data_IF_235065593634
#
_entry.id   IF_235065593634
#
_cell.length_a   1.000
_cell.length_b   1.000
_cell.length_c   1.000
_cell.angle_alpha   90.00
_cell.angle_beta   90.00
_cell.angle_gamma   90.00
#
_symmetry.space_group_name_H-M   'P 1'
#
loop_
_entity.id
_entity.type
_entity.pdbx_description
1 polymer ?
#
# COMPACT_ATOMS: atom_id res chain seq x y z
N UNK A 1 5.87 -0.35 -37.31
CA UNK A 1 6.96 -1.13 -37.06
C UNK A 1 7.97 -1.49 -35.77
N UNK A 2 8.01 -2.71 -35.24
CA UNK A 2 8.42 -2.56 -34.17
C UNK A 2 9.39 -2.96 -34.03
N UNK A 3 10.45 -2.53 -33.78
CA UNK A 3 11.98 -2.78 -32.93
C UNK A 3 12.06 -3.73 -32.03
N UNK A 4 12.18 -5.11 -32.39
CA UNK A 4 12.56 -6.06 -31.30
C UNK A 4 14.11 -5.69 -31.16
N UNK A 5 14.42 -5.36 -29.81
CA UNK A 5 15.86 -5.63 -29.28
C UNK A 5 16.29 -6.86 -28.71
N UNK A 6 16.74 -7.42 -29.53
CA UNK A 6 17.69 -8.76 -29.03
C UNK A 6 19.17 -8.13 -28.45
N UNK A 7 18.87 -8.37 -27.26
CA UNK A 7 20.40 -8.44 -26.61
C UNK A 7 20.82 -9.91 -26.27
N UNK A 8 21.83 -9.39 -27.05
CA UNK A 8 22.68 -10.58 -27.08
C UNK A 8 23.77 -10.90 -25.82
N UNK A 9 23.68 -11.74 -24.95
CA UNK A 9 24.56 -11.59 -24.18
C UNK A 9 26.06 -13.06 -24.54
N UNK A 10 26.92 -12.77 -25.23
CA UNK A 10 27.97 -13.37 -25.46
C UNK A 10 28.91 -13.70 -24.38
N UNK A 11 28.97 -14.71 -23.81
CA UNK A 11 29.75 -15.16 -22.68
C UNK A 11 31.01 -14.72 -22.10
N UNK A 12 31.70 -14.05 -21.66
CA UNK A 12 32.96 -14.47 -21.07
C UNK A 12 32.77 -14.44 -19.53
N UNK A 13 33.39 -15.83 -19.12
CA UNK A 13 33.58 -16.70 -18.22
C UNK A 13 34.37 -15.90 -16.65
N UNK A 14 33.86 -15.19 -16.30
CA UNK A 14 34.08 -14.56 -15.12
C UNK A 14 32.69 -14.84 -14.14
N UNK A 15 32.91 -15.65 -13.05
CA UNK A 15 31.69 -15.74 -12.41
C UNK A 15 31.65 -14.49 -11.41
N UNK A 16 30.98 -13.21 -11.92
CA UNK A 16 30.46 -12.83 -11.04
C UNK A 16 28.74 -12.77 -10.79
N UNK A 17 28.87 -13.02 -9.60
CA UNK A 17 26.90 -13.11 -9.64
C UNK A 17 26.57 -11.89 -9.81
N UNK A 18 25.80 -11.53 -10.96
CA UNK A 18 24.65 -10.73 -11.86
C UNK A 18 23.94 -11.33 -11.16
N UNK A 19 23.38 -10.54 -9.87
CA UNK A 19 21.50 -10.50 -9.23
C UNK A 19 21.33 -9.46 -10.19
N UNK A 20 20.43 -9.76 -11.01
CA UNK A 20 19.79 -9.52 -11.68
C UNK A 20 18.62 -9.03 -10.71
N UNK A 21 18.63 -8.06 -10.21
CA UNK A 21 17.61 -6.99 -9.06
C UNK A 21 17.05 -6.51 -9.91
N UNK A 22 15.54 -7.09 -10.49
CA UNK A 22 14.63 -6.07 -11.61
C UNK A 22 14.42 -4.72 -10.54
N UNK A 23 14.95 -3.89 -10.51
CA UNK A 23 14.41 -2.90 -9.89
C UNK A 23 13.08 -2.36 -10.30
N UNK A 24 12.22 -2.81 -9.85
CA UNK A 24 10.86 -1.75 -9.82
C UNK A 24 11.04 -0.79 -10.58
N UNK A 25 10.06 -0.23 -12.22
CA UNK A 25 10.09 1.01 -11.80
C UNK A 25 8.98 1.61 -10.90
N UNK A 26 9.81 3.11 -10.72
CA UNK A 26 9.48 4.02 -9.54
C UNK A 26 8.19 4.56 -9.95
N UNK A 27 7.09 4.00 -9.04
CA UNK A 27 5.37 5.00 -9.34
C UNK A 27 5.34 6.08 -9.72
N UNK A 28 4.42 6.41 -10.81
CA UNK A 28 4.41 7.37 -10.89
C UNK A 28 2.85 8.15 -10.36
N UNK A 29 2.91 9.45 -10.62
CA UNK A 29 1.41 9.98 -10.41
C UNK A 29 0.14 9.29 -10.40
N UNK A 30 -0.25 9.37 -11.63
CA UNK A 30 -0.90 7.90 -12.41
C UNK A 30 -0.87 7.20 -11.36
N UNK A 31 -0.35 5.63 -11.68
CA UNK A 31 -0.17 4.78 -10.57
C UNK A 31 -0.98 5.32 -9.15
N UNK A 32 -0.89 6.19 -8.43
CA UNK A 32 -1.36 6.77 -6.95
C UNK A 32 -2.61 7.47 -7.29
N UNK A 33 -3.62 7.53 -8.52
CA UNK A 33 -4.51 7.43 -8.87
C UNK A 33 -5.36 6.47 -9.23
N UNK A 34 -5.00 5.85 -10.38
CA UNK A 34 -5.43 4.66 -10.57
C UNK A 34 -5.87 3.74 -9.75
N UNK A 35 -4.43 3.33 -8.45
CA UNK A 35 -5.01 2.64 -7.41
C UNK A 35 -5.81 2.98 -6.23
N UNK A 36 -6.03 4.43 -6.51
CA UNK A 36 -7.07 5.29 -5.29
C UNK A 36 -8.61 4.78 -5.95
N UNK A 37 -8.47 4.83 -7.54
CA UNK A 37 -9.70 4.64 -8.03
C UNK A 37 -10.51 3.88 -8.07
N UNK A 38 -10.87 3.47 -6.87
CA UNK A 38 -12.27 2.00 -7.26
C UNK A 38 -13.44 2.77 -6.16
N UNK A 39 -14.42 1.72 -5.85
CA UNK A 39 -15.40 1.68 -5.32
C UNK A 39 -15.53 0.97 -4.50
N UNK A 40 -14.77 0.16 -4.60
CA UNK A 40 -14.07 -1.19 -3.40
C UNK A 40 -13.30 -0.38 -2.42
N UNK A 41 -13.64 -1.44 -1.14
CA UNK A 41 -12.54 -1.30 -0.03
C UNK A 41 -11.16 -1.75 -0.45
N UNK A 42 -10.25 -0.56 0.10
CA UNK A 42 -8.67 -0.70 0.02
C UNK A 42 -8.32 -1.31 1.18
N UNK A 43 -8.01 -2.52 1.57
CA UNK A 43 -7.38 -3.06 2.74
C UNK A 43 -6.19 -2.47 3.21
N UNK A 44 -5.71 -2.49 4.42
CA UNK A 44 -4.42 -2.48 5.01
C UNK A 44 -4.11 -3.46 5.02
N UNK A 45 -2.97 -4.70 4.29
CA UNK A 45 -2.74 -6.19 4.73
C UNK A 45 -1.87 -6.31 5.95
N UNK A 46 -0.83 -5.15 5.79
CA UNK A 46 0.37 -5.43 6.13
C UNK A 46 0.54 -3.76 6.94
N UNK A 47 1.53 -3.78 8.28
CA UNK A 47 1.81 -2.21 8.26
C UNK A 47 2.68 -2.62 9.47
N UNK A 48 3.86 -2.01 9.46
CA UNK A 48 5.09 -1.95 10.87
C UNK A 48 5.09 -1.42 12.04
N UNK A 49 4.01 -0.19 11.70
CA UNK A 49 3.07 -0.16 13.51
C UNK A 49 2.13 -0.84 13.68
N UNK A 50 2.69 -1.11 15.29
CA UNK A 50 1.40 -1.29 15.85
C UNK A 50 -0.23 -0.41 15.81
N UNK A 51 -1.07 -0.42 15.68
CA UNK A 51 -2.18 0.52 16.20
C UNK A 51 -3.00 -0.75 16.94
N UNK A 52 -3.19 -0.21 18.38
CA UNK A 52 -4.22 -0.61 19.25
C UNK A 52 -3.51 -0.52 20.43
N UNK A 53 -4.59 -0.44 21.81
CA UNK A 53 -4.07 -0.29 23.18
C UNK A 53 -4.12 -1.93 23.66
N UNK A 54 -3.18 -1.66 24.31
CA UNK A 54 -2.82 -2.74 26.11
C UNK A 54 -3.14 -4.23 25.00
N UNK A 55 -2.40 -4.66 23.50
CA UNK A 55 -2.67 -6.33 23.19
C UNK A 55 -4.13 -6.74 22.67
N UNK A 56 -4.84 -5.10 22.57
CA UNK A 56 -5.71 -4.95 21.67
C UNK A 56 -5.90 -4.71 20.46
N UNK A 57 -5.31 -5.51 19.48
CA UNK A 57 -4.61 -4.89 17.72
C UNK A 57 -6.31 -4.40 17.12
N UNK A 58 -6.27 -3.25 16.57
CA UNK A 58 -6.99 -2.95 15.45
C UNK A 58 -7.11 -4.29 14.38
N UNK A 59 -8.36 -4.16 13.88
CA UNK A 59 -7.91 -5.25 12.42
C UNK A 59 -9.34 -4.71 11.26
N UNK A 60 -9.22 -5.34 10.45
CA UNK A 60 -9.71 -5.19 9.04
C UNK A 60 -10.10 -3.82 9.01
N UNK A 61 -8.23 -2.73 9.07
CA UNK A 61 -8.32 -1.40 8.28
C UNK A 61 -8.70 -1.58 7.02
N UNK A 62 -9.35 -0.25 6.45
CA UNK A 62 -10.22 -0.20 5.42
C UNK A 62 -10.30 0.96 4.42
N UNK A 63 -10.08 1.56 3.84
CA UNK A 63 -10.65 3.15 3.25
C UNK A 63 -11.79 2.23 1.66
N UNK A 64 -13.29 3.06 2.37
CA UNK A 64 -13.48 3.64 1.11
C UNK A 64 -13.63 4.63 0.39
N UNK A 65 -13.54 5.05 -1.50
CA UNK A 65 -13.74 6.27 -1.28
C UNK A 65 -14.77 6.59 -1.41
N UNK A 66 -15.20 7.93 -1.60
CA UNK A 66 -16.35 8.53 -1.16
C UNK A 66 -16.15 10.05 -2.70
N UNK A 67 -14.53 10.68 -2.74
CA UNK A 67 -14.30 11.57 -3.35
C UNK A 67 -12.87 10.85 -4.17
N UNK A 68 -12.94 11.59 -5.26
CA UNK A 68 -11.46 11.24 -5.99
C UNK A 68 -11.17 12.56 -7.10
N UNK A 69 -10.57 13.35 -6.82
CA UNK A 69 -10.16 14.34 -7.77
C UNK A 69 -8.33 14.04 -7.96
N UNK A 70 -7.87 15.11 -8.73
CA UNK A 70 -6.53 15.20 -9.24
C UNK A 70 -5.67 15.72 -8.11
N UNK A 71 -6.27 16.14 -7.32
CA UNK A 71 -5.45 16.80 -6.05
C UNK A 71 -6.12 16.44 -4.38
N UNK A 72 -7.29 15.79 -4.20
CA UNK A 72 -8.04 15.69 -3.23
C UNK A 72 -8.42 13.67 -3.30
N UNK A 73 -8.37 13.19 -2.30
CA UNK A 73 -8.95 11.93 -2.27
C UNK A 73 -9.94 12.11 -0.15
N UNK A 74 -11.00 11.69 -1.00
CA UNK A 74 -12.44 12.15 0.29
C UNK A 74 -12.64 10.20 0.50
N UNK A 75 -12.68 9.54 1.76
CA UNK A 75 -13.11 8.21 1.81
C UNK A 75 -13.37 8.15 3.94
N UNK A 76 -13.85 7.09 3.40
CA UNK A 76 -14.67 6.45 4.72
C UNK A 76 -13.39 5.51 5.15
N UNK A 77 -12.44 6.02 6.76
CA UNK A 77 -12.00 5.24 6.99
C UNK A 77 -12.15 4.15 7.85
N UNK A 78 -12.60 2.86 8.05
CA UNK A 78 -12.95 2.09 9.08
C UNK A 78 -11.80 0.86 10.00
N UNK A 79 -12.12 0.22 10.66
CA UNK A 79 -11.39 -0.44 11.43
C UNK A 79 -12.00 -1.34 12.05
N UNK A 80 -12.07 -2.23 13.23
CA UNK A 80 -12.66 -3.06 14.09
C UNK A 80 -11.71 -3.37 14.98
N UNK A 81 -12.76 -2.15 16.00
CA UNK A 81 -11.90 -2.54 17.55
C UNK A 81 -12.96 -3.42 18.22
N UNK A 82 -12.38 -4.52 19.35
CA UNK A 82 -13.58 -5.48 20.30
C UNK A 82 -14.59 -6.10 19.39
N UNK A 83 -14.06 -6.47 17.99
CA UNK A 83 -15.50 -6.59 17.50
C UNK A 83 -16.57 -5.43 16.59
N UNK A 84 -16.36 -4.77 17.09
CA UNK A 84 -17.04 -3.68 16.41
C UNK A 84 -16.24 -3.25 15.79
N UNK A 85 -16.79 -2.95 14.18
CA UNK A 85 -16.69 -1.81 13.62
C UNK A 85 -16.89 -0.49 13.94
N UNK A 86 -15.79 0.25 13.55
CA UNK A 86 -16.08 1.83 13.71
C UNK A 86 -15.30 2.52 12.04
N UNK A 87 -15.90 3.73 11.80
CA UNK A 87 -16.08 4.21 10.71
C UNK A 87 -15.52 5.83 11.03
N UNK A 88 -14.86 6.34 10.11
CA UNK A 88 -14.55 8.15 10.25
C UNK A 88 -14.58 8.62 8.39
N UNK A 89 -14.87 9.54 8.73
CA UNK A 89 -14.29 10.31 7.09
C UNK A 89 -13.22 11.23 7.11
N UNK A 90 -12.44 10.73 6.19
CA UNK A 90 -10.97 10.91 6.13
C UNK A 90 -10.96 12.29 4.82
N UNK A 91 -9.84 13.11 4.66
CA UNK A 91 -9.30 12.96 3.53
C UNK A 91 -8.19 13.29 3.73
N UNK A 92 -7.52 13.60 2.24
CA UNK A 92 -6.26 13.62 2.16
C UNK A 92 -5.76 14.96 1.02
N UNK A 93 -4.54 15.24 0.79
CA UNK A 93 -3.89 16.41 -0.76
C UNK A 93 -3.35 15.36 -1.42
N UNK A 94 -3.14 15.42 -2.40
CA UNK A 94 -2.58 14.12 -3.65
C UNK A 94 -1.53 15.31 -3.94
N UNK A 95 -0.39 14.77 -3.96
CA UNK A 95 0.88 15.36 -4.88
C UNK A 95 1.57 15.00 -5.67
N UNK A 96 1.72 15.44 -6.60
CA UNK A 96 2.56 15.01 -8.02
C UNK A 96 4.13 15.40 -7.65
N UNK A 97 4.45 16.81 -7.35
CA UNK A 97 5.79 17.54 -7.37
C UNK A 97 7.11 17.31 -6.80
N UNK A 98 7.11 15.59 -6.04
CA UNK A 98 7.69 15.16 -5.35
C UNK A 98 8.38 14.05 -5.88
N UNK A 99 9.40 13.36 -5.79
CA UNK A 99 10.45 11.95 -6.24
C UNK A 99 8.85 10.92 -6.50
N UNK A 100 8.41 10.62 -5.41
CA UNK A 100 7.24 9.74 -5.27
C UNK A 100 5.93 10.03 -5.03
N UNK A 101 4.98 9.82 -5.62
CA UNK A 101 3.41 10.61 -5.38
C UNK A 101 3.23 10.19 -4.14
N UNK A 102 2.45 11.25 -3.37
CA UNK A 102 2.20 11.36 -2.08
C UNK A 102 0.61 11.49 -1.92
N UNK A 103 0.15 10.86 -0.66
CA UNK A 103 -1.20 11.72 -0.17
C UNK A 103 -0.82 12.00 1.56
N UNK A 104 -1.26 13.27 1.56
CA UNK A 104 -1.17 13.77 2.86
C UNK A 104 -2.67 13.61 3.54
N UNK A 105 -2.67 12.88 4.39
CA UNK A 105 -3.75 12.92 4.94
C UNK A 105 -4.16 13.72 6.40
N UNK A 106 -5.17 14.71 6.37
CA UNK A 106 -5.30 15.79 7.36
C UNK A 106 -5.24 14.74 8.90
N UNK A 107 -4.18 15.18 9.31
CA UNK A 107 -4.96 15.14 11.24
C UNK A 107 -6.03 15.64 11.53
N UNK A 108 -6.51 15.15 12.34
CA UNK A 108 -7.79 15.40 13.06
C UNK A 108 -7.86 15.80 14.64
N UNK A 109 -8.41 16.63 14.97
CA UNK A 109 -8.58 17.11 16.69
C UNK A 109 -6.90 17.79 17.36
N UNK A 110 -6.17 18.34 16.12
CA UNK A 110 -5.28 18.74 16.20
C UNK A 110 -3.94 18.11 15.94
N UNK A 111 -3.83 16.61 15.73
CA UNK A 111 -3.11 15.63 15.50
C UNK A 111 -2.51 15.86 14.05
N UNK A 112 -0.94 16.27 14.02
CA UNK A 112 -0.34 16.19 13.12
C UNK A 112 -0.81 15.24 11.53
N UNK A 113 -1.07 15.75 10.89
CA UNK A 113 -1.08 14.76 9.63
C UNK A 113 -0.20 13.62 9.52
N UNK A 114 -0.60 12.84 8.41
CA UNK A 114 0.62 11.64 7.93
C UNK A 114 0.46 11.55 6.62
N UNK A 115 1.96 11.58 5.81
CA UNK A 115 2.52 11.80 4.63
C UNK A 115 2.98 10.07 3.95
N UNK A 116 1.82 9.97 3.16
CA UNK A 116 2.32 8.54 2.83
C UNK A 116 2.38 8.84 1.31
N UNK A 117 4.16 8.02 1.07
CA UNK A 117 4.69 8.17 -0.33
C UNK A 117 4.44 6.65 -0.91
N UNK A 118 3.79 6.72 -2.23
CA UNK A 118 3.56 5.40 -2.93
C UNK A 118 5.30 5.03 -3.42
N UNK A 119 5.80 3.95 -3.20
CA UNK A 119 7.26 3.02 -3.15
C UNK A 119 6.87 1.77 -4.08
N UNK A 120 5.59 1.24 -3.85
CA UNK A 120 5.89 0.42 -5.14
C UNK A 120 3.97 0.38 -5.31
N UNK A 121 3.41 0.00 -6.50
CA UNK A 121 2.29 -0.48 -6.92
C UNK A 121 2.02 -1.42 -8.34
N UNK A 122 1.45 -2.50 -8.07
CA UNK A 122 1.59 -3.73 -9.08
C UNK A 122 -0.23 -3.65 -9.19
N UNK A 123 -0.19 -3.66 -10.70
CA UNK A 123 -1.65 -3.31 -11.68
C UNK A 123 -2.39 -4.79 -11.59
N UNK A 124 -1.85 -5.87 -11.59
CA UNK A 124 -2.23 -6.95 -12.27
C UNK A 124 -2.73 -7.52 -10.80
N UNK A 125 -2.24 -7.31 -9.32
CA UNK A 125 -2.80 -7.29 -7.84
C UNK A 125 -3.63 -6.26 -6.95
N UNK A 126 -3.43 -5.41 -7.55
CA UNK A 126 -4.03 -4.17 -7.26
C UNK A 126 -3.42 -3.97 -5.92
N UNK A 127 -2.27 -3.75 -5.77
CA UNK A 127 -1.40 -4.12 -4.22
C UNK A 127 -0.28 -2.88 -4.29
N UNK A 128 -0.28 -2.30 -3.39
CA UNK A 128 0.31 -1.09 -3.36
C UNK A 128 1.09 -0.50 -1.89
N UNK A 129 2.62 -0.43 -1.65
CA UNK A 129 3.19 -0.24 -0.88
C UNK A 129 3.47 1.51 -0.98
N UNK A 130 3.05 1.88 0.76
CA UNK A 130 3.03 3.23 0.92
C UNK A 130 4.37 3.30 2.50
N UNK A 131 5.47 4.40 2.12
CA UNK A 131 5.89 4.40 3.13
C UNK A 131 5.93 5.85 3.83
N UNK A 132 5.45 5.87 4.93
CA UNK A 132 5.55 6.97 5.59
C UNK A 132 6.52 6.95 7.14
N UNK A 133 6.38 8.04 7.71
CA UNK A 133 7.21 8.72 9.00
C UNK A 133 6.09 8.47 10.51
N UNK A 134 6.72 7.41 11.24
CA UNK A 134 6.51 7.23 12.38
C UNK A 134 7.40 7.26 13.70
N UNK A 135 6.95 8.18 14.84
CA UNK A 135 8.41 9.06 15.74
C UNK A 135 9.63 8.78 15.01
N UNK A 136 9.79 9.32 14.08
CA UNK A 136 11.28 9.62 13.62
C UNK A 136 11.29 8.44 12.48
N UNK A 137 10.99 7.49 12.24
CA UNK A 137 11.62 6.57 11.90
C UNK A 137 10.57 6.61 10.12
N UNK A 138 11.16 5.88 9.26
CA UNK A 138 10.46 5.40 8.39
C UNK A 138 9.95 4.26 8.32
N UNK A 139 8.63 3.73 8.02
CA UNK A 139 7.54 2.79 8.28
C UNK A 139 6.93 2.63 6.33
N UNK A 140 6.58 1.34 7.02
CA UNK A 140 5.46 0.91 5.50
C UNK A 140 4.08 0.54 5.91
N UNK A 141 3.50 0.54 4.94
CA UNK A 141 2.10 -0.33 4.84
C UNK A 141 1.88 -0.40 3.29
N UNK A 142 1.24 -2.05 3.19
CA UNK A 142 0.85 -2.39 2.03
C UNK A 142 -1.07 -2.62 2.42
N UNK A 143 -1.24 -2.23 1.02
CA UNK A 143 -2.49 -2.12 0.83
C UNK A 143 -2.96 -2.70 -0.61
N UNK A 144 -4.40 -3.72 -0.09
CA UNK A 144 -4.73 -4.50 -1.69
C UNK A 144 -6.48 -4.02 -1.63
N UNK A 145 -6.46 -4.31 -3.00
CA UNK A 145 -7.99 -3.68 -3.33
C UNK A 145 -8.90 -4.89 -2.81
N UNK A 146 -10.21 -4.87 -2.88
CA UNK A 146 -10.90 -6.23 -1.65
C UNK A 146 -10.75 -7.27 -3.23
N UNK A 147 -11.11 -7.17 -4.39
CA UNK A 147 -11.22 -8.19 -5.25
C UNK A 147 -10.16 -8.92 -5.57
N UNK A 148 -8.71 -8.60 -5.27
CA UNK A 148 -7.87 -9.13 -4.66
C UNK A 148 -7.04 -9.40 -3.81
N UNK A 149 -7.60 -9.04 -2.44
CA UNK A 149 -7.10 -9.74 -1.52
C UNK A 149 -7.17 -10.77 -0.95
N UNK A 150 -7.90 -11.64 -1.05
CA UNK A 150 -8.36 -13.07 -1.06
C UNK A 150 -7.08 -14.13 -1.84
N UNK A 151 -6.64 -13.23 -3.62
CA UNK A 151 -5.48 -14.15 -4.13
C UNK A 151 -4.36 -13.68 -3.33
N UNK A 152 -4.16 -12.81 -2.65
CA UNK A 152 -2.61 -12.35 -1.71
C UNK A 152 -2.36 -13.46 -0.65
N UNK A 153 -2.94 -14.34 -0.13
CA UNK A 153 -2.99 -15.90 0.68
C UNK A 153 -2.03 -16.54 -0.50
N UNK A 154 -1.87 -16.61 -1.45
CA UNK A 154 -1.16 -17.69 -2.53
C UNK A 154 -0.16 -17.29 -3.11
N UNK A 155 0.39 -17.76 -4.15
CA UNK A 155 1.50 -17.30 -5.01
C UNK A 155 2.04 -15.69 -5.21
N UNK A 156 0.57 -14.99 -5.22
CA UNK A 156 0.74 -14.37 -6.26
C UNK A 156 0.87 -13.13 -5.11
N UNK A 157 0.81 -13.03 -3.55
CA UNK A 157 1.25 -12.01 -2.72
C UNK A 157 2.59 -11.75 -2.83
N UNK A 158 3.58 -12.87 -3.87
CA UNK A 158 4.87 -13.20 -3.73
C UNK A 158 5.64 -11.74 -3.83
N UNK A 159 4.98 -10.85 -4.86
CA UNK A 159 5.93 -9.65 -5.32
C UNK A 159 5.54 -8.61 -4.48
N UNK A 160 4.02 -8.19 -4.25
CA UNK A 160 3.92 -7.11 -3.33
C UNK A 160 4.64 -7.18 -1.61
N UNK A 161 4.64 -8.62 -1.15
CA UNK A 161 5.24 -9.04 0.17
C UNK A 161 6.90 -8.59 -0.21
N UNK A 162 7.45 -9.15 -1.57
CA UNK A 162 8.80 -8.60 -1.36
C UNK A 162 9.26 -7.03 -1.54
N UNK A 163 8.19 -6.56 -2.32
CA UNK A 163 8.09 -5.03 -1.84
C UNK A 163 8.31 -4.36 -0.42
N UNK A 164 7.37 -5.14 0.09
CA UNK A 164 7.11 -4.36 1.47
C UNK A 164 8.52 -5.17 2.30
N UNK A 165 8.77 -6.17 2.23
CA UNK A 165 10.06 -6.72 2.61
C UNK A 165 11.54 -5.73 2.21
N UNK A 166 11.50 -4.91 1.15
CA UNK A 166 12.26 -3.83 0.78
C UNK A 166 12.21 -2.82 2.18
N UNK A 167 11.39 -2.61 2.60
CA UNK A 167 11.13 -1.48 3.81
C UNK A 167 12.01 -2.07 5.01
N UNK A 168 12.68 -3.14 5.12
CA UNK A 168 12.74 -3.57 6.08
C UNK A 168 12.59 -3.33 7.57
N UNK A 169 11.48 -3.43 7.73
CA UNK A 169 10.99 -3.27 8.80
C UNK A 169 9.88 -4.22 10.07
N UNK A 170 9.64 -4.42 10.46
CA UNK A 170 8.63 -5.08 11.24
C UNK A 170 6.96 -5.32 10.23
N UNK A 171 6.11 -6.66 10.49
CA UNK A 171 5.06 -6.78 10.00
C UNK A 171 3.81 -7.13 11.03
N UNK A 172 3.06 -6.39 11.27
CA UNK A 172 2.14 -6.65 11.59
C UNK A 172 0.60 -6.75 10.40
N UNK A 173 -0.31 -8.08 10.78
CA UNK A 173 -1.02 -8.39 10.07
C UNK A 173 -2.46 -7.60 10.60
N UNK A 174 -3.31 -6.46 9.44
CA UNK A 174 -4.51 -6.23 9.95
C UNK A 174 -5.48 -6.31 9.31
N UNK A 175 -5.45 -7.62 8.31
CA UNK A 175 -6.32 -8.16 7.49
C UNK A 175 -6.10 -9.68 7.81
N UNK A 176 -8.15 -10.52 7.92
CA UNK A 176 -7.91 -11.67 7.85
C UNK A 176 -9.20 -11.79 7.16
N UNK A 177 -9.73 -13.33 7.01
CA UNK A 177 -11.24 -13.79 6.08
C UNK A 177 -12.22 -13.10 6.87
N UNK A 178 -12.38 -13.12 7.86
CA UNK A 178 -13.45 -12.00 9.01
C UNK A 178 -13.74 -11.15 8.53
N UNK A 179 -12.66 -10.25 8.32
CA UNK A 179 -12.80 -8.65 7.79
C UNK A 179 -14.05 -8.50 6.50
N UNK A 180 -14.03 -9.19 5.66
CA UNK A 180 -14.91 -10.01 5.07
C UNK A 180 -16.51 -10.04 5.24
N UNK A 181 -16.89 -11.17 6.44
CA UNK A 181 -17.82 -11.87 6.41
C UNK A 181 -18.39 -11.12 7.59
N UNK A 182 -17.82 -10.04 8.81
CA UNK A 182 -18.15 -9.51 9.60
C UNK A 182 -18.59 -8.42 9.69
N UNK A 183 -18.48 -7.65 8.54
CA UNK A 183 -19.67 -6.01 7.97
C UNK A 183 -20.42 -6.28 8.47
N UNK A 184 -21.55 -6.34 9.11
CA UNK A 184 -22.97 -6.36 9.21
C UNK A 184 -22.76 -5.49 10.99
#
# INVERSE_FOLDING_TARGET
>A
MRTLVTAFCVGLIFRANIECNAAFDAPNFQDLIDFLNTTERIWVVLRSTYLGEWNKQLMCLSTTMTLLTRDAYEYEYCYRKDEIRQCENQSAILRSDTKHPQMVVKGQGGTPGVTYRLKYFHTNYWCAIFGFRADGKEECEMRVQDHTVNETSGAVTNDCEKAYDECKVKKYKYYDDTCKTRTA
#
